data_IF_406878594033
#
_entry.id   IF_406878594033
#
_cell.length_a   1.000
_cell.length_b   1.000
_cell.length_c   1.000
_cell.angle_alpha   90.00
_cell.angle_beta   90.00
_cell.angle_gamma   90.00
#
_symmetry.space_group_name_H-M   'P 1'
#
loop_
_entity.id
_entity.type
_entity.pdbx_description
1 polymer ?
#
# COMPACT_ATOMS: atom_id res chain seq x y z
N UNK A 1 20.17 1.96 -2.10
CA UNK A 1 20.17 3.00 -3.29
C UNK A 1 17.99 2.94 -3.47
N UNK A 2 17.79 1.81 -3.71
CA UNK A 2 16.58 2.09 -4.68
C UNK A 2 15.38 2.48 -3.04
N UNK A 3 15.42 1.98 -2.06
CA UNK A 3 14.89 2.00 -0.65
C UNK A 3 14.53 3.61 -0.40
N UNK A 4 15.93 4.28 -0.65
CA UNK A 4 15.96 5.54 -0.33
C UNK A 4 14.97 6.56 -1.00
N UNK A 5 14.98 5.81 -2.54
CA UNK A 5 14.58 6.82 -3.60
C UNK A 5 13.23 6.45 -3.29
N UNK A 6 12.68 5.54 -2.96
CA UNK A 6 11.30 5.36 -2.55
C UNK A 6 10.18 6.07 -1.52
N UNK A 7 11.61 6.26 -0.28
CA UNK A 7 11.24 6.75 0.62
C UNK A 7 11.32 8.27 0.65
N UNK A 8 11.95 8.63 -0.34
CA UNK A 8 12.00 10.31 -1.01
C UNK A 8 11.06 10.62 -1.50
N UNK A 9 10.29 9.52 -2.46
CA UNK A 9 9.13 9.53 -3.63
C UNK A 9 7.70 9.21 -2.74
N UNK A 10 8.01 9.00 -1.08
CA UNK A 10 6.64 8.44 -0.16
C UNK A 10 6.87 10.10 0.01
N UNK A 11 7.57 10.78 0.42
CA UNK A 11 7.67 11.73 1.36
C UNK A 11 6.86 13.11 0.42
N UNK A 12 7.61 13.12 -1.19
CA UNK A 12 7.40 14.27 -1.91
C UNK A 12 5.79 13.94 -2.04
N UNK A 13 5.39 12.59 -2.53
CA UNK A 13 3.86 12.46 -2.83
C UNK A 13 2.94 11.93 -2.01
N UNK A 14 3.23 12.02 -0.56
CA UNK A 14 2.44 12.28 0.79
C UNK A 14 1.81 10.84 0.69
N UNK A 15 2.55 9.59 -0.02
CA UNK A 15 1.29 8.42 0.16
C UNK A 15 2.35 7.19 -0.25
N UNK A 16 2.19 6.21 0.35
CA UNK A 16 2.83 4.87 0.33
C UNK A 16 2.18 4.11 -0.91
N UNK A 17 3.60 3.06 -1.66
CA UNK A 17 2.54 2.39 -2.92
C UNK A 17 0.91 1.51 -1.96
N UNK A 18 0.60 1.52 -0.90
CA UNK A 18 -0.69 0.49 -0.26
C UNK A 18 -1.61 2.02 -0.22
N UNK A 19 -1.06 3.13 0.17
CA UNK A 19 -2.30 3.98 0.33
C UNK A 19 -2.80 4.94 -0.94
N UNK A 20 -1.83 4.70 -2.01
CA UNK A 20 -2.17 5.67 -3.25
C UNK A 20 -3.54 4.83 -3.43
N UNK A 21 -3.93 3.74 -3.86
CA UNK A 21 -5.23 2.69 -4.16
C UNK A 21 -6.34 3.41 -3.29
N UNK A 22 -5.88 3.41 -2.14
CA UNK A 22 -7.06 3.52 -1.21
C UNK A 22 -7.58 5.23 -1.72
N UNK A 23 -6.95 5.99 -1.46
CA UNK A 23 -6.91 7.28 -1.60
C UNK A 23 -7.51 7.90 -3.30
N UNK A 24 -7.19 7.05 -4.05
CA UNK A 24 -7.82 7.05 -5.43
C UNK A 24 -9.71 6.54 -5.58
N UNK A 25 -9.31 5.62 -4.29
CA UNK A 25 -11.12 5.02 -4.24
C UNK A 25 -11.70 5.94 -3.55
N UNK A 26 -10.69 6.86 -2.14
CA UNK A 26 -11.72 7.34 -1.78
C UNK A 26 -11.98 9.17 -2.52
N UNK A 27 -11.46 9.01 -3.86
CA UNK A 27 -12.06 10.46 -4.86
C UNK A 27 -10.72 11.63 -4.47
N UNK A 28 -9.82 11.05 -3.90
CA UNK A 28 -8.67 12.46 -3.68
C UNK A 28 -7.93 12.98 -5.03
N UNK A 29 -8.10 13.97 -5.63
CA UNK A 29 -7.62 14.21 -6.90
C UNK A 29 -5.81 14.03 -7.23
N UNK A 30 -5.24 14.13 -5.79
CA UNK A 30 -3.56 14.08 -5.92
C UNK A 30 -3.54 12.95 -5.61
N UNK A 31 -4.13 12.11 -5.10
CA UNK A 31 -3.86 10.14 -5.49
C UNK A 31 -3.73 10.11 -6.69
N UNK A 32 -4.57 10.36 -7.73
CA UNK A 32 -4.38 10.19 -9.15
C UNK A 32 -2.91 10.36 -9.86
N UNK A 33 -2.54 11.79 -9.63
CA UNK A 33 -1.78 12.13 -10.33
C UNK A 33 -0.51 11.08 -9.63
N UNK A 34 -0.31 10.85 -8.70
CA UNK A 34 0.63 9.99 -7.52
C UNK A 34 1.01 8.38 -8.50
N UNK A 35 -0.11 8.18 -8.39
CA UNK A 35 -1.00 6.81 -8.71
C UNK A 35 -0.15 6.76 -10.68
N UNK A 36 -0.58 7.66 -11.58
CA UNK A 36 0.17 8.03 -12.70
C UNK A 36 1.68 7.68 -12.64
N UNK A 37 1.80 8.62 -11.59
CA UNK A 37 3.25 9.20 -11.49
C UNK A 37 4.03 7.36 -11.47
N UNK A 38 4.01 6.95 -10.30
CA UNK A 38 4.61 5.66 -9.89
C UNK A 38 3.91 4.64 -11.25
N UNK A 39 3.35 4.89 -12.00
CA UNK A 39 2.91 3.79 -13.24
C UNK A 39 4.07 4.06 -14.45
N UNK A 40 4.14 5.01 -14.44
CA UNK A 40 5.09 5.81 -15.55
C UNK A 40 6.80 5.82 -15.05
N UNK A 41 6.90 6.20 -13.52
CA UNK A 41 8.25 5.82 -13.06
C UNK A 41 8.50 3.96 -13.10
N UNK A 42 7.42 3.12 -13.11
CA UNK A 42 7.61 1.71 -13.25
C UNK A 42 8.16 1.55 -14.70
N UNK A 43 7.28 2.19 -16.16
CA UNK A 43 7.70 2.24 -16.99
C UNK A 43 9.18 2.65 -17.04
N UNK A 44 9.84 3.75 -16.98
CA UNK A 44 11.03 4.37 -17.45
C UNK A 44 12.11 3.20 -16.47
N UNK A 45 11.97 3.13 -15.09
CA UNK A 45 12.35 1.93 -14.49
C UNK A 45 12.91 0.77 -15.58
N UNK A 46 11.95 0.30 -15.95
CA UNK A 46 12.17 -1.04 -16.72
C UNK A 46 12.53 -0.55 -18.13
N UNK A 47 12.06 1.01 -18.86
CA UNK A 47 13.11 1.07 -20.33
C UNK A 47 14.21 1.67 -19.91
N UNK A 48 14.81 2.33 -18.81
CA UNK A 48 16.19 2.57 -18.76
C UNK A 48 17.01 1.57 -17.64
N UNK A 49 16.64 1.18 -16.75
CA UNK A 49 17.35 0.68 -15.47
C UNK A 49 17.55 -0.90 -15.43
N UNK A 50 16.48 -1.24 -15.96
CA UNK A 50 16.04 -2.71 -15.83
C UNK A 50 16.92 -3.63 -17.17
N UNK A 51 16.80 -2.60 -17.93
CA UNK A 51 17.58 -3.24 -19.81
C UNK A 51 19.81 -3.13 -18.83
N UNK A 52 19.88 -2.41 -18.79
CA UNK A 52 21.23 -1.48 -18.29
C UNK A 52 21.58 -2.50 -17.26
N UNK A 53 20.65 -2.91 -16.01
CA UNK A 53 21.08 -3.75 -15.12
C UNK A 53 21.30 -5.33 -15.29
N UNK A 54 20.27 -5.58 -15.95
CA UNK A 54 20.46 -7.00 -16.70
C UNK A 54 21.05 -7.13 -17.64
N UNK A 55 22.57 -6.54 -18.44
CA UNK A 55 23.23 -6.71 -18.64
C UNK A 55 24.38 -7.08 -18.21
N UNK A 56 24.68 -6.26 -16.87
CA UNK A 56 25.36 -6.52 -15.58
C UNK A 56 24.80 -7.74 -15.19
N UNK A 57 24.73 -8.88 -14.96
CA UNK A 57 24.74 -9.76 -14.41
C UNK A 57 25.58 -10.08 -13.65
N UNK A 58 25.06 -9.03 -12.21
CA UNK A 58 25.94 -9.63 -10.68
C UNK A 58 25.48 -11.16 -10.72
N UNK A 59 26.54 -11.43 -10.11
CA UNK A 59 26.38 -12.61 -9.78
C UNK A 59 25.54 -13.21 -9.17
N UNK A 60 24.79 -14.18 -9.29
CA UNK A 60 23.38 -14.81 -8.68
C UNK A 60 24.01 -15.92 -7.20
N UNK A 61 24.90 -15.26 -6.39
CA UNK A 61 25.44 -15.33 -5.24
C UNK A 61 24.00 -14.33 -4.96
N UNK A 62 22.86 -15.25 -4.68
CA UNK A 62 22.29 -14.76 -3.89
C UNK A 62 22.71 -14.17 -2.82
N UNK A 63 22.71 -12.69 -2.58
CA UNK A 63 22.85 -12.50 -1.17
C UNK A 63 20.90 -12.83 -0.57
N UNK A 64 21.78 -13.93 -0.26
CA UNK A 64 20.15 -14.82 0.45
C UNK A 64 20.11 -13.28 2.05
N UNK A 65 19.18 -13.00 1.74
CA UNK A 65 18.76 -12.19 2.91
C UNK A 65 18.85 -12.81 3.94
N UNK A 66 20.00 -12.98 4.62
CA UNK A 66 19.93 -13.89 6.08
C UNK A 66 18.89 -12.86 6.65
N UNK A 67 17.89 -14.01 7.11
CA UNK A 67 16.41 -13.77 7.92
C UNK A 67 17.75 -13.63 9.09
N UNK A 68 16.99 -12.50 10.13
CA UNK A 68 17.61 -12.21 11.33
C UNK A 68 18.01 -13.98 12.20
N UNK A 69 16.32 -14.38 11.71
CA UNK A 69 16.79 -16.17 12.32
C UNK A 69 17.99 -17.01 12.09
N UNK A 70 18.34 -16.63 10.77
CA UNK A 70 19.59 -17.86 10.32
C UNK A 70 21.36 -16.74 10.75
N UNK A 71 20.92 -15.77 11.55
CA UNK A 71 22.09 -15.11 11.65
C UNK A 71 22.29 -15.60 13.63
N UNK A 72 21.06 -15.64 14.15
CA UNK A 72 21.22 -16.21 15.60
C UNK A 72 20.86 -17.67 15.90
N UNK A 73 20.45 -18.52 14.70
CA UNK A 73 20.05 -19.83 14.62
C UNK A 73 18.90 -20.16 15.30
N UNK A 74 18.10 -19.16 15.99
CA UNK A 74 16.97 -19.34 16.59
C UNK A 74 15.78 -19.52 15.43
N UNK A 75 15.17 -20.47 16.43
CA UNK A 75 13.92 -20.47 15.44
C UNK A 75 12.89 -19.68 14.93
N UNK A 76 12.78 -19.26 14.15
CA UNK A 76 11.59 -18.09 13.28
C UNK A 76 10.50 -17.85 14.31
N UNK A 77 9.83 -18.87 14.70
CA UNK A 77 8.50 -18.01 15.27
C UNK A 77 8.92 -17.41 16.59
N UNK A 78 9.92 -17.90 17.66
CA UNK A 78 10.55 -17.60 18.52
C UNK A 78 10.26 -15.67 18.17
N UNK A 79 11.47 -15.30 17.41
CA UNK A 79 11.72 -13.82 16.94
C UNK A 79 10.72 -12.97 15.99
N UNK A 80 9.93 -14.28 15.83
CA UNK A 80 8.78 -12.97 15.18
C UNK A 80 7.38 -13.10 16.17
N UNK A 81 7.11 -13.23 17.51
CA UNK A 81 6.73 -13.09 18.57
C UNK A 81 7.08 -12.77 19.81
N UNK A 82 8.43 -12.44 20.09
CA UNK A 82 9.07 -11.66 20.69
C UNK A 82 9.14 -10.34 19.90
N UNK A 83 9.31 -9.93 18.71
CA UNK A 83 9.06 -8.84 18.14
C UNK A 83 7.61 -8.18 18.04
N UNK A 84 6.79 -9.02 17.39
CA UNK A 84 5.18 -8.87 17.70
C UNK A 84 5.07 -8.55 18.44
N UNK A 85 5.08 -9.05 20.15
CA UNK A 85 5.09 -8.54 21.07
C UNK A 85 5.35 -7.34 21.67
N UNK A 86 6.59 -7.36 21.25
CA UNK A 86 6.98 -5.74 21.91
C UNK A 86 6.45 -4.75 20.60
N UNK A 87 6.33 -4.81 19.35
CA UNK A 87 5.65 -3.90 18.57
C UNK A 87 3.82 -3.00 19.09
N UNK A 88 3.84 -4.32 19.44
CA UNK A 88 2.08 -4.35 19.72
C UNK A 88 2.30 -3.85 21.22
N UNK A 89 2.79 -4.41 22.41
CA UNK A 89 3.01 -3.36 23.17
C UNK A 89 3.35 -1.92 23.30
N UNK A 90 4.19 -1.23 21.91
CA UNK A 90 4.59 -0.04 21.80
C UNK A 90 3.58 0.74 20.69
N UNK A 91 2.80 -0.26 19.94
CA UNK A 91 1.26 0.33 19.67
C UNK A 91 0.55 1.05 20.45
N UNK A 92 0.50 -0.11 21.97
CA UNK A 92 -0.36 -0.02 23.06
C UNK A 92 -0.20 1.18 24.23
N UNK A 93 1.04 1.06 24.08
CA UNK A 93 1.77 2.59 24.24
C UNK A 93 1.74 3.97 23.90
N UNK A 94 1.91 4.31 22.18
CA UNK A 94 1.54 5.54 21.79
C UNK A 94 0.16 5.30 22.06
N UNK A 95 -1.23 4.20 21.69
CA UNK A 95 -2.17 5.03 21.78
C UNK A 95 -2.63 5.83 23.15
N UNK A 96 -2.09 5.13 24.49
CA UNK A 96 -2.12 6.14 25.27
C UNK A 96 -1.44 7.38 25.73
N UNK A 97 -0.65 7.74 25.05
CA UNK A 97 0.26 8.59 25.14
C UNK A 97 -0.68 10.03 24.18
N UNK A 98 -0.44 9.49 22.86
CA UNK A 98 -1.28 10.43 21.52
C UNK A 98 -2.24 9.44 21.23
N UNK A 99 -3.86 9.64 21.93
CA UNK A 99 -4.86 8.87 21.69
C UNK A 99 -5.07 9.48 19.87
N UNK A 100 -5.33 8.30 18.77
CA UNK A 100 -5.34 8.72 17.56
C UNK A 100 -6.78 9.41 17.31
N UNK A 101 -7.59 9.76 18.09
CA UNK A 101 -8.92 10.52 17.98
C UNK A 101 -8.20 12.18 18.01
N UNK A 102 -7.41 12.21 18.56
CA UNK A 102 -6.45 13.61 18.61
C UNK A 102 -6.50 14.38 17.23
N UNK A 103 -5.86 13.60 16.27
CA UNK A 103 -5.42 14.00 15.16
C UNK A 103 -6.45 14.13 13.91
N UNK A 104 -8.02 13.62 14.44
CA UNK A 104 -8.89 13.69 13.57
C UNK A 104 -9.30 14.85 13.60
N UNK A 105 -9.75 15.47 12.37
CA UNK A 105 -10.52 17.08 12.50
C UNK A 105 -11.84 16.54 13.15
N UNK A 106 -11.94 17.81 13.45
CA UNK A 106 -12.94 17.85 14.72
C UNK A 106 -14.20 17.88 13.48
N UNK A 107 -14.07 18.53 12.47
CA UNK A 107 -15.66 18.23 11.70
C UNK A 107 -15.96 16.92 11.16
N UNK A 108 -14.95 15.63 11.21
CA UNK A 108 -14.81 14.71 10.32
C UNK A 108 -15.67 13.66 12.27
N UNK A 109 -15.20 13.79 13.02
CA UNK A 109 -15.65 13.31 14.03
C UNK A 109 -17.37 13.96 14.04
N UNK A 110 -17.34 14.57 14.13
CA UNK A 110 -18.73 15.69 13.89
C UNK A 110 -19.73 14.82 12.83
N UNK A 111 -19.75 14.47 11.78
CA UNK A 111 -20.00 14.19 10.97
C UNK A 111 -20.10 12.10 10.65
N UNK A 112 -19.11 11.88 11.55
CA UNK A 112 -19.54 10.31 11.62
C UNK A 112 -19.84 10.23 13.07
N UNK A 113 -20.21 11.19 13.73
CA UNK A 113 -21.32 10.40 14.64
C UNK A 113 -22.62 10.50 14.43
N UNK A 114 -23.10 9.05 13.71
CA UNK A 114 -24.31 8.77 13.74
C UNK A 114 -24.90 8.07 14.55
N UNK A 115 -26.22 8.57 15.03
CA UNK A 115 -27.17 7.54 16.08
C UNK A 115 -26.59 6.72 16.45
N UNK A 116 -26.32 6.41 17.75
CA UNK A 116 -25.95 4.84 18.43
C UNK A 116 -27.21 3.58 18.49
N UNK A 117 -28.10 4.07 18.05
CA UNK A 117 -28.97 3.24 18.24
C UNK A 117 -29.14 2.43 16.72
N UNK A 118 -28.34 2.18 15.84
CA UNK A 118 -28.81 1.73 14.45
C UNK A 118 -27.22 0.50 14.58
N UNK A 119 -28.15 -0.66 14.90
CA UNK A 119 -27.40 -1.55 15.37
C UNK A 119 -26.55 -2.52 14.09
N UNK A 120 -26.14 -1.75 12.79
CA UNK A 120 -25.80 -1.99 11.85
C UNK A 120 -24.87 -1.32 11.02
N UNK A 121 -25.10 -0.12 11.41
CA UNK A 121 -24.24 1.16 10.81
C UNK A 121 -22.73 1.14 11.42
N UNK A 122 -22.12 0.68 12.34
CA UNK A 122 -21.52 0.81 13.55
C UNK A 122 -19.83 0.84 12.93
N UNK A 123 -19.51 0.33 11.92
CA UNK A 123 -18.50 -0.14 11.79
C UNK A 123 -17.90 0.53 10.33
N UNK A 124 -18.37 0.46 8.92
CA UNK A 124 -18.52 0.72 7.90
C UNK A 124 -18.36 1.85 7.90
N UNK A 125 -19.12 2.42 8.13
CA UNK A 125 -19.51 4.05 8.31
C UNK A 125 -18.76 5.32 8.71
N UNK A 126 -17.65 4.57 9.84
CA UNK A 126 -16.90 5.43 10.19
C UNK A 126 -15.83 5.74 9.61
N UNK A 127 -15.75 7.31 9.82
CA UNK A 127 -14.68 8.02 9.26
C UNK A 127 -13.46 7.69 8.96
N UNK A 128 -12.98 7.43 10.31
CA UNK A 128 -11.85 6.12 10.71
C UNK A 128 -11.49 5.36 11.61
N UNK A 129 -10.89 4.11 11.69
CA UNK A 129 -10.87 3.07 12.18
C UNK A 129 -9.69 3.39 13.02
N UNK A 130 -10.01 2.66 14.36
CA UNK A 130 -8.81 2.55 15.58
C UNK A 130 -7.60 2.41 14.89
N UNK A 131 -6.42 2.24 14.67
CA UNK A 131 -5.35 1.67 14.47
C UNK A 131 -5.24 -0.11 14.68
N UNK A 132 -5.32 -0.20 16.14
CA UNK A 132 -5.66 -1.53 16.18
C UNK A 132 -6.23 -2.57 15.01
N UNK A 133 -7.76 -1.97 15.05
CA UNK A 133 -8.29 -3.04 14.11
C UNK A 133 -8.54 -2.80 12.56
N UNK A 134 -7.61 -1.84 12.03
CA UNK A 134 -6.82 -2.02 10.78
C UNK A 134 -5.73 -2.75 10.92
N UNK A 135 -4.83 -2.89 11.72
CA UNK A 135 -3.76 -3.81 11.84
C UNK A 135 -4.16 -5.31 12.25
N UNK A 136 -5.50 -5.54 12.70
CA UNK A 136 -5.80 -6.70 13.02
C UNK A 136 -6.63 -7.09 11.60
N UNK A 137 -7.09 -6.51 10.99
CA UNK A 137 -7.85 -7.13 9.72
C UNK A 137 -6.97 -7.08 8.52
N UNK A 138 -5.68 -6.22 8.57
CA UNK A 138 -4.81 -6.21 7.49
C UNK A 138 -4.20 -8.01 8.09
N UNK A 139 -3.50 -8.07 9.06
CA UNK A 139 -3.02 -9.11 9.73
C UNK A 139 -3.81 -10.26 9.52
N UNK A 140 -5.07 -10.54 9.50
CA UNK A 140 -5.84 -11.43 9.44
C UNK A 140 -6.30 -11.91 7.57
N UNK A 141 -6.44 -10.75 7.08
CA UNK A 141 -6.06 -10.56 5.37
C UNK A 141 -4.41 -11.33 4.95
N UNK A 142 -3.63 -10.65 5.48
CA UNK A 142 -2.60 -11.21 5.70
C UNK A 142 -2.15 -13.22 5.47
N UNK A 143 -2.72 -13.45 6.60
CA UNK A 143 -2.80 -14.92 7.08
C UNK A 143 -3.64 -16.12 5.78
N UNK A 144 -4.90 -15.33 5.09
CA UNK A 144 -5.48 -15.19 4.35
C UNK A 144 -4.54 -15.08 2.90
N UNK A 145 -4.02 -14.48 2.67
CA UNK A 145 -3.25 -14.33 1.68
C UNK A 145 -1.59 -15.94 1.63
N UNK A 146 -1.34 -15.83 2.95
CA UNK A 146 -0.28 -16.88 2.73
C UNK A 146 -0.56 -18.23 3.23
N UNK A 147 -1.62 -18.56 3.54
CA UNK A 147 -2.46 -19.85 3.45
C UNK A 147 -2.63 -20.21 2.38
N UNK A 148 -3.68 -19.43 1.27
CA UNK A 148 -4.25 -19.47 -0.35
C UNK A 148 -3.64 -19.12 -1.11
N UNK A 149 -2.37 -18.75 -1.04
CA UNK A 149 -1.80 -17.82 -2.45
C UNK A 149 -0.42 -18.10 -2.26
N UNK A 150 0.15 -18.37 -0.94
CA UNK A 150 1.36 -18.75 -0.73
C UNK A 150 2.50 -17.59 -1.14
N UNK A 151 1.91 -16.30 -0.83
CA UNK A 151 2.36 -15.40 -1.14
C UNK A 151 2.15 -14.48 -0.41
N UNK A 152 3.21 -12.95 -0.09
CA UNK A 152 3.22 -11.89 1.41
C UNK A 152 2.24 -11.06 -0.17
N UNK A 153 1.24 -10.29 0.91
CA UNK A 153 0.49 -9.17 -0.07
C UNK A 153 1.83 -7.78 -0.27
N UNK A 154 1.95 -8.08 -2.02
CA UNK A 154 2.65 -7.14 -2.42
C UNK A 154 1.83 -5.87 -2.95
N UNK A 155 1.71 -4.68 -2.79
CA UNK A 155 1.15 -3.66 -3.22
C UNK A 155 2.09 -3.28 -4.51
N UNK A 156 3.19 -2.82 -3.88
CA UNK A 156 3.73 -2.58 -5.55
C UNK A 156 3.81 -3.54 -6.61
N UNK A 157 3.85 -4.97 -6.10
CA UNK A 157 3.94 -5.88 -7.23
C UNK A 157 3.01 -5.27 -9.04
N UNK A 158 1.90 -5.00 -8.11
CA UNK A 158 0.39 -4.81 -8.20
C UNK A 158 0.98 -3.32 -9.33
N UNK A 159 1.64 -2.57 -9.92
CA UNK A 159 2.38 -1.74 -10.28
C UNK A 159 2.56 -1.99 -11.62
N UNK A 160 3.46 -2.85 -11.20
CA UNK A 160 4.34 -3.53 -12.42
C UNK A 160 3.43 -4.27 -13.06
N UNK A 161 2.63 -5.19 -12.86
CA UNK A 161 1.46 -6.17 -13.12
C UNK A 161 0.73 -5.37 -13.98
N UNK A 162 -0.03 -4.25 -13.25
CA UNK A 162 -0.46 -2.74 -14.43
C UNK A 162 0.40 -2.44 -15.61
N UNK A 163 1.22 -2.01 -15.15
CA UNK A 163 2.64 -1.40 -16.33
C UNK A 163 2.30 -2.45 -17.53
N UNK A 164 2.59 -4.22 -16.85
CA UNK A 164 2.79 -5.29 -17.64
C UNK A 164 1.35 -5.87 -18.71
N UNK A 165 0.20 -5.50 -17.70
CA UNK A 165 -0.91 -5.22 -19.24
C UNK A 165 -1.09 -4.17 -20.25
N UNK A 166 -1.08 -3.51 -20.19
CA UNK A 166 -0.33 -2.95 -21.52
C UNK A 166 0.56 -2.79 -22.03
N UNK A 167 1.72 -4.05 -21.60
CA UNK A 167 2.76 -4.36 -22.99
C UNK A 167 2.03 -5.87 -23.53
N UNK A 168 0.97 -5.73 -23.04
CA UNK A 168 0.34 -7.09 -24.28
C UNK A 168 -0.49 -6.14 -25.19
N UNK A 169 -0.26 -4.91 -25.65
CA UNK A 169 -0.11 -4.22 -27.10
C UNK A 169 0.97 -4.72 -27.95
N UNK A 170 0.93 -5.96 -29.01
CA UNK A 170 2.27 -6.40 -29.69
C UNK A 170 3.57 -5.25 -29.60
N UNK A 171 2.85 -4.23 -30.20
CA UNK A 171 3.77 -2.93 -30.62
C UNK A 171 4.43 -2.52 -29.20
N UNK A 172 4.27 -2.66 -27.88
CA UNK A 172 4.69 -2.37 -26.60
C UNK A 172 5.72 -3.66 -26.02
N UNK A 173 5.17 -4.65 -26.19
CA UNK A 173 5.28 -5.93 -25.61
C UNK A 173 6.66 -6.49 -26.57
N UNK A 174 7.12 -6.34 -27.45
CA UNK A 174 8.12 -6.09 -28.21
C UNK A 174 9.49 -5.03 -27.85
N UNK A 175 8.94 -3.72 -27.33
CA UNK A 175 10.00 -3.07 -26.77
C UNK A 175 9.78 -3.21 -25.65
N UNK A 176 9.30 -3.98 -25.06
CA UNK A 176 10.01 -4.37 -23.42
C UNK A 176 9.06 -5.46 -23.17
N UNK A 177 10.12 -6.46 -23.58
CA UNK A 177 10.16 -8.25 -23.23
C UNK A 177 9.84 -8.64 -21.67
N UNK A 178 11.42 -7.72 -21.28
CA UNK A 178 11.09 -7.90 -19.61
C UNK A 178 9.81 -7.63 -18.93
N UNK A 179 9.02 -6.73 -19.39
CA UNK A 179 7.61 -6.53 -18.54
C UNK A 179 6.72 -7.36 -18.78
N UNK A 180 6.70 -7.65 -19.83
CA UNK A 180 5.49 -8.82 -20.42
C UNK A 180 5.96 -10.15 -19.73
N UNK A 181 6.73 -10.69 -18.99
CA UNK A 181 6.97 -11.60 -18.54
C UNK A 181 6.11 -11.62 -17.48
N UNK A 182 5.97 -10.49 -16.70
CA UNK A 182 4.97 -10.39 -15.71
C UNK A 182 3.29 -10.48 -16.07
N UNK A 183 3.05 -9.73 -17.53
CA UNK A 183 1.72 -9.96 -17.63
C UNK A 183 0.94 -11.18 -17.23
N UNK A 184 1.72 -12.92 -17.67
CA UNK A 184 0.79 -13.77 -17.05
C UNK A 184 1.06 -14.37 -15.95
N UNK A 185 0.31 -15.26 -15.34
CA UNK A 185 0.35 -15.50 -13.82
C UNK A 185 -0.64 -15.46 -13.19
N UNK A 186 -1.09 -16.19 -12.20
CA UNK A 186 -2.58 -16.13 -11.61
C UNK A 186 -2.09 -15.67 -10.26
N UNK A 187 -0.47 -15.35 -9.76
CA UNK A 187 0.01 -15.26 -9.12
C UNK A 187 -0.23 -13.69 -8.41
N UNK A 188 0.16 -12.96 -9.82
CA UNK A 188 0.11 -11.14 -10.43
C UNK A 188 -1.18 -11.35 -10.54
N UNK A 189 -2.32 -11.38 -11.14
CA UNK A 189 -3.62 -11.27 -11.34
C UNK A 189 -4.06 -11.11 -9.75
N UNK A 190 -4.08 -11.68 -8.67
CA UNK A 190 -4.05 -11.66 -6.93
C UNK A 190 -4.00 -10.25 -6.42
N UNK A 191 -2.55 -9.67 -7.11
CA UNK A 191 -2.23 -8.15 -6.58
C UNK A 191 -3.00 -7.00 -7.29
N UNK A 192 -3.49 -7.50 -8.47
CA UNK A 192 -4.32 -6.49 -9.03
C UNK A 192 -5.48 -6.84 -8.55
N UNK A 193 -6.16 -7.86 -8.29
CA UNK A 193 -7.34 -8.31 -7.49
C UNK A 193 -7.51 -7.22 -6.33
N UNK A 194 -6.13 -7.67 -5.36
CA UNK A 194 -6.35 -6.82 -3.75
C UNK A 194 -6.00 -5.06 -4.20
N UNK A 195 -5.55 -4.15 -5.32
CA UNK A 195 -5.61 -3.32 -5.28
C UNK A 195 -7.00 -2.89 -5.84
N UNK A 196 -7.52 -3.20 -6.92
CA UNK A 196 -8.80 -3.35 -7.04
C UNK A 196 -9.90 -2.79 -5.92
N UNK A 197 -9.95 -4.18 -5.30
CA UNK A 197 -10.24 -4.43 -3.38
C UNK A 197 -9.96 -3.03 -3.04
N UNK A 198 -9.12 -2.96 -2.72
CA UNK A 198 -8.64 -1.48 -1.91
C UNK A 198 -9.43 -0.31 -2.71
N UNK A 199 -9.31 -0.29 -3.91
CA UNK A 199 -9.81 1.19 -4.69
C UNK A 199 -11.31 1.25 -4.22
N UNK A 200 -12.04 -0.18 -4.70
CA UNK A 200 -13.58 -0.46 -4.32
C UNK A 200 -13.87 -0.38 -2.67
N UNK A 201 -13.32 -0.89 -2.28
CA UNK A 201 -13.81 -0.99 -0.65
C UNK A 201 -13.38 0.41 -0.12
N UNK A 202 -12.86 1.04 -0.40
CA UNK A 202 -12.34 2.67 -0.22
C UNK A 202 -13.65 3.52 -0.58
N UNK A 203 -13.59 3.23 -1.97
CA UNK A 203 -14.88 3.89 -2.63
C UNK A 203 -16.37 3.78 -1.94
N UNK A 204 -16.49 2.80 -1.49
CA UNK A 204 -17.37 1.72 -0.60
C UNK A 204 -17.98 2.62 0.78
N UNK A 205 -16.30 2.65 0.98
CA UNK A 205 -16.68 3.24 2.58
C UNK A 205 -16.58 4.55 3.05
N UNK A 206 -16.37 5.27 1.99
CA UNK A 206 -16.14 6.88 1.66
C UNK A 206 -17.48 7.45 1.10
N UNK A 207 -18.26 6.61 0.54
CA UNK A 207 -20.10 6.71 -0.24
C UNK A 207 -20.60 6.47 1.09
N UNK A 208 -20.41 5.47 1.89
CA UNK A 208 -20.97 4.80 2.81
C UNK A 208 -21.07 6.24 4.43
N UNK A 209 -19.87 6.38 4.46
CA UNK A 209 -19.06 7.38 5.46
C UNK A 209 -19.87 8.94 5.12
N UNK A 210 -20.22 9.49 3.51
CA UNK A 210 -20.71 10.19 2.95
C UNK A 210 -19.20 11.25 3.09
N UNK A 211 -18.14 11.10 2.80
CA UNK A 211 -16.49 11.16 3.36
C UNK A 211 -15.87 11.83 1.78
N UNK A 212 -16.84 11.66 0.82
CA UNK A 212 -16.22 11.68 -0.24
C UNK A 212 -15.67 13.33 -0.52
N UNK A 213 -14.64 13.42 -0.75
CA UNK A 213 -14.04 15.03 -1.00
C UNK A 213 -14.41 15.30 -2.71
N UNK A 214 -15.84 15.77 -2.59
CA UNK A 214 -16.93 16.45 -3.63
C UNK A 214 -15.62 17.82 -4.21
N UNK A 215 -14.44 17.55 -4.70
CA UNK A 215 -13.62 18.33 -5.44
C UNK A 215 -13.07 19.70 -4.90
N UNK A 216 -13.01 19.49 -3.37
CA UNK A 216 -12.98 21.35 -2.73
C UNK A 216 -11.42 20.93 -1.77
N UNK A 217 -11.37 20.01 -1.25
CA UNK A 217 -9.50 19.54 -0.36
C UNK A 217 -8.72 19.19 -1.39
N UNK A 218 -8.46 20.68 -1.81
CA UNK A 218 -7.07 20.62 -2.61
C UNK A 218 -6.61 19.90 -1.12
N UNK A 219 -5.16 18.40 -1.50
CA UNK A 219 -4.64 18.14 -1.01
C UNK A 219 -3.37 18.62 -0.81
N UNK A 220 -2.58 18.74 0.25
CA UNK A 220 -1.38 19.30 1.14
C UNK A 220 -0.60 19.76 -0.31
N UNK A 221 -0.67 21.37 -0.60
CA UNK A 221 -0.20 21.05 -1.75
C UNK A 221 1.47 20.86 -1.43
N UNK A 222 2.18 20.59 -2.34
CA UNK A 222 3.47 19.71 -2.69
C UNK A 222 4.53 20.84 -2.22
N UNK A 223 4.49 22.02 -2.01
CA UNK A 223 5.59 22.89 -1.10
C UNK A 223 4.94 22.53 0.26
N UNK A 224 3.66 22.91 1.00
CA UNK A 224 3.80 22.25 1.82
C UNK A 224 4.08 20.96 2.54
N UNK A 225 3.74 20.17 2.00
CA UNK A 225 4.95 19.06 2.28
C UNK A 225 6.19 19.12 2.27
N UNK A 226 6.79 19.49 1.66
CA UNK A 226 8.11 20.19 1.57
C UNK A 226 8.86 21.02 2.59
N UNK A 227 8.25 22.51 2.76
CA UNK A 227 8.60 22.28 4.33
C UNK A 227 8.27 22.44 5.09
N UNK A 228 7.32 21.77 5.46
CA UNK A 228 6.83 21.17 6.80
C UNK A 228 5.61 22.01 7.75
#
# INVERSE_FOLDING_TARGET
FGGTLIGLGMITCGSCPGTVFVQVGSGILNSLFTCLGGLLGTYFYYIFVHEQISLEKLPSSSLVLRRICDIFHIHSIIVHTIFGVILLGLSIGLEFVIPWKSDLNSSLLRKGNMNPNSALGHFLGMAAWPPSACGAGVGILQLFFIFFLEKSLGISSAFTVFAAQVCRIKKVGQALPSLNSFAYGLKNHVSLLFAFGAIFGSALSSSLSRTIPLGAENGTNIFSSILG
#
